data_IF_677387329396
#
_entry.id   IF_677387329396
#
_cell.length_a   1.000
_cell.length_b   1.000
_cell.length_c   1.000
_cell.angle_alpha   90.00
_cell.angle_beta   90.00
_cell.angle_gamma   90.00
#
_symmetry.space_group_name_H-M   'P 1'
#
loop_
_entity.id
_entity.type
_entity.pdbx_description
1 polymer ?
#
# COMPACT_ATOMS: atom_id res chain seq x y z
N UNK A 1 -11.46 0.58 -9.87
CA UNK A 1 -12.48 0.39 -9.33
C UNK A 1 -12.41 -0.84 -8.27
N UNK A 2 -13.02 -0.45 -7.00
CA UNK A 2 -12.28 -1.55 -6.28
C UNK A 2 -13.93 -2.06 -5.10
N UNK A 3 -14.35 -2.91 -4.78
CA UNK A 3 -15.53 -3.49 -4.45
C UNK A 3 -15.74 -3.11 -2.81
N UNK A 4 -16.83 -3.19 -2.45
CA UNK A 4 -17.42 -3.05 -0.82
C UNK A 4 -16.72 -4.44 -0.27
N UNK A 5 -16.10 -4.01 0.53
CA UNK A 5 -15.54 -5.45 2.02
C UNK A 5 -14.28 -5.70 1.11
N UNK A 6 -13.62 -5.07 -0.06
CA UNK A 6 -12.19 -5.44 -0.69
C UNK A 6 -10.95 -4.26 0.29
N UNK A 7 -9.52 -4.78 -0.35
CA UNK A 7 -8.87 -3.77 0.57
C UNK A 7 -7.85 -3.57 -0.72
N UNK A 8 -6.72 -2.76 -0.82
CA UNK A 8 -6.15 -2.79 -1.04
C UNK A 8 -4.88 -3.99 -0.75
N UNK A 9 -3.49 -4.03 -1.57
CA UNK A 9 -2.57 -4.89 -0.68
C UNK A 9 -2.28 -4.93 0.74
N UNK A 10 -1.43 -5.63 1.29
CA UNK A 10 -1.54 -5.83 2.62
C UNK A 10 -0.99 -4.54 3.05
N UNK A 11 -0.74 -4.24 4.62
CA UNK A 11 -0.47 -2.83 4.76
C UNK A 11 1.11 -2.71 5.17
N UNK A 12 1.44 -2.07 4.00
CA UNK A 12 3.03 -2.06 4.02
C UNK A 12 4.08 -0.65 3.78
N UNK A 13 5.16 -1.13 3.68
CA UNK A 13 5.97 0.73 3.64
C UNK A 13 6.77 0.20 2.84
N UNK A 14 7.04 0.95 1.99
CA UNK A 14 8.39 1.13 0.59
C UNK A 14 9.74 1.57 1.03
N UNK A 15 10.53 0.73 0.79
CA UNK A 15 11.70 1.69 0.85
C UNK A 15 12.31 2.51 0.25
N UNK A 16 12.24 2.32 -0.56
CA UNK A 16 12.93 3.76 -2.35
C UNK A 16 11.87 3.98 -2.92
N UNK A 17 10.69 4.03 -2.94
CA UNK A 17 9.44 4.19 -3.92
C UNK A 17 8.54 5.32 -2.75
N UNK A 18 8.21 6.21 -3.39
CA UNK A 18 7.28 7.22 -2.94
C UNK A 18 6.02 6.49 -3.87
N UNK A 19 4.81 6.59 -2.82
CA UNK A 19 3.69 5.91 -3.33
C UNK A 19 2.66 7.25 -3.27
N UNK A 20 1.34 7.67 -3.77
CA UNK A 20 0.23 8.63 -3.86
C UNK A 20 -0.87 8.27 -4.25
N UNK A 21 -1.77 8.24 -3.57
CA UNK A 21 -3.32 7.67 -4.09
C UNK A 21 -4.05 9.45 -3.60
N UNK A 22 -5.29 8.88 -4.99
CA UNK A 22 -6.10 10.14 -5.15
C UNK A 22 -7.33 8.90 -5.36
N UNK A 23 -8.44 9.89 -4.52
CA UNK A 23 -9.54 9.35 -4.91
C UNK A 23 -10.74 9.96 -5.68
N UNK A 24 -11.21 9.57 -6.69
CA UNK A 24 -11.96 10.21 -7.21
C UNK A 24 -13.58 9.74 -7.51
N UNK A 25 -13.68 8.69 -7.15
CA UNK A 25 -15.73 8.63 -6.35
C UNK A 25 -15.19 7.51 -5.08
N UNK A 26 -16.33 7.29 -4.25
CA UNK A 26 -16.49 6.43 -3.39
C UNK A 26 -16.07 6.89 -2.14
N UNK A 27 -15.41 6.06 -1.06
CA UNK A 27 -14.74 6.41 0.35
C UNK A 27 -13.89 5.19 0.05
N UNK A 28 -12.76 5.46 0.75
CA UNK A 28 -11.74 4.75 1.14
C UNK A 28 -11.54 4.74 2.72
N UNK A 29 -11.27 3.62 3.99
CA UNK A 29 -10.33 4.25 4.68
C UNK A 29 -8.96 4.08 4.76
N UNK A 30 -7.99 5.07 4.82
CA UNK A 30 -6.96 4.82 4.95
C UNK A 30 -6.62 4.12 6.67
N UNK A 31 -5.71 3.37 6.73
CA UNK A 31 -5.05 2.34 7.73
C UNK A 31 -3.64 2.80 7.39
N UNK A 32 -3.28 3.67 8.54
CA UNK A 32 -1.63 4.36 8.64
C UNK A 32 -1.22 3.90 9.89
N UNK A 33 0.20 4.52 10.26
CA UNK A 33 0.56 3.77 11.52
C UNK A 33 -0.04 5.06 12.45
N UNK A 34 -0.40 6.05 12.12
CA UNK A 34 -0.85 7.38 12.63
C UNK A 34 -2.62 7.14 13.30
N UNK A 35 -3.10 5.85 12.33
CA UNK A 35 -4.49 5.15 12.95
C UNK A 35 -5.03 5.68 11.07
N UNK A 36 -6.89 5.68 11.64
CA UNK A 36 -7.20 5.28 10.71
C UNK A 36 -7.99 6.89 10.40
N UNK A 37 -7.67 6.71 8.92
CA UNK A 37 -8.73 8.52 8.07
C UNK A 37 -8.76 7.90 6.87
N UNK A 38 -10.49 8.65 6.99
CA UNK A 38 -11.74 8.39 6.32
C UNK A 38 -11.03 9.54 4.90
N UNK A 39 -10.57 8.88 3.53
CA UNK A 39 -10.49 9.42 2.03
C UNK A 39 -11.78 9.52 1.27
N UNK A 40 -12.17 10.65 0.73
CA UNK A 40 -13.19 10.72 0.08
C UNK A 40 -13.19 11.08 -1.17
N UNK A 41 -14.09 10.90 -2.40
CA UNK A 41 -14.00 11.90 -3.54
C UNK A 41 -13.49 13.25 -3.50
N UNK A 42 -12.00 13.21 -4.38
CA UNK A 42 -11.41 14.77 -4.25
C UNK A 42 -10.39 14.55 -3.20
N UNK A 43 -10.18 14.02 -2.74
CA UNK A 43 -8.96 13.80 -1.94
C UNK A 43 -7.77 12.90 -1.62
N UNK A 44 -6.65 13.18 -1.47
CA UNK A 44 -5.48 12.38 -1.72
C UNK A 44 -4.66 11.99 -0.47
N UNK A 45 -3.28 11.24 -0.53
CA UNK A 45 -2.74 10.75 0.42
C UNK A 45 -1.06 10.89 -0.16
N UNK A 46 -0.01 10.73 0.29
CA UNK A 46 1.26 9.86 0.02
C UNK A 46 1.59 9.63 0.89
N UNK A 47 2.63 8.77 0.47
CA UNK A 47 3.62 7.45 0.95
C UNK A 47 5.34 7.81 1.04
N UNK A 48 5.83 8.61 1.71
CA UNK A 48 7.51 8.92 1.52
C UNK A 48 7.83 7.52 1.92
N UNK A 49 8.79 7.16 0.73
CA UNK A 49 9.95 6.29 1.05
C UNK A 49 10.79 6.25 2.02
N UNK A 50 10.84 4.75 2.57
CA UNK A 50 11.69 4.62 3.92
C UNK A 50 11.19 5.32 4.90
N UNK A 51 9.70 5.91 4.93
CA UNK A 51 9.38 6.68 6.39
C UNK A 51 9.10 6.01 7.33
N UNK A 52 8.66 3.83 6.61
CA UNK A 52 8.31 3.08 7.57
C UNK A 52 7.00 3.48 7.76
N UNK A 53 6.39 4.26 7.74
CA UNK A 53 4.40 4.43 7.78
C UNK A 53 3.83 3.18 7.04
N UNK A 54 3.14 2.59 7.53
CA UNK A 54 2.56 1.24 6.75
C UNK A 54 1.14 1.87 6.13
N UNK A 55 1.01 1.55 5.28
CA UNK A 55 -1.01 1.81 4.74
C UNK A 55 -1.60 0.88 4.03
N UNK A 56 -2.61 0.81 3.76
CA UNK A 56 -3.57 0.09 3.15
C UNK A 56 -4.56 0.81 2.88
N UNK A 57 -5.62 0.39 1.72
CA UNK A 57 -6.74 1.15 1.79
C UNK A 57 -7.84 0.35 2.05
N UNK A 58 -9.07 0.47 2.98
CA UNK A 58 -10.16 -0.72 3.10
C UNK A 58 -11.50 0.14 2.67
N UNK A 59 -12.11 -0.56 1.97
CA UNK A 59 -13.12 -0.48 1.28
C UNK A 59 -14.62 -0.65 1.89
N UNK A 60 -14.52 -0.11 2.95
CA UNK A 60 -15.72 -0.23 4.19
C UNK A 60 -17.60 0.09 3.98
N UNK A 61 -17.34 0.61 3.28
CA UNK A 61 -18.58 1.49 2.48
C UNK A 61 -19.59 0.49 1.55
N UNK A 62 -20.71 0.47 1.10
CA UNK A 62 -21.33 -0.02 0.08
C UNK A 62 -21.41 0.30 -1.20
N UNK A 63 -20.60 1.38 -1.37
CA UNK A 63 -20.72 1.75 -2.96
C UNK A 63 -18.97 0.95 -3.63
N UNK A 64 -18.55 1.38 -4.57
CA UNK A 64 -17.34 1.21 -5.06
C UNK A 64 -16.35 2.40 -4.81
N UNK A 65 -15.20 1.90 -4.88
CA UNK A 65 -14.33 3.46 -5.08
C UNK A 65 -13.24 2.70 -6.32
N UNK A 66 -13.06 4.42 -6.73
CA UNK A 66 -12.19 4.35 -8.02
C UNK A 66 -11.17 5.66 -7.44
N UNK A 67 -10.11 4.79 -7.66
CA UNK A 67 -9.02 5.43 -7.27
C UNK A 67 -7.56 5.52 -8.16
N UNK A 68 -6.91 6.60 -8.00
CA UNK A 68 -5.40 6.35 -8.97
C UNK A 68 -4.54 6.35 -7.98
N UNK A 69 -3.81 5.47 -8.16
CA UNK A 69 -2.35 5.03 -7.33
C UNK A 69 -1.45 5.37 -8.55
N UNK A 70 -0.40 5.93 -7.74
CA UNK A 70 1.37 6.41 -8.82
C UNK A 70 2.29 5.93 -7.38
N UNK A 71 3.16 5.21 -7.77
CA UNK A 71 4.60 4.70 -7.62
C UNK A 71 5.19 4.95 -8.28
N UNK A 72 6.89 5.40 -8.10
CA UNK A 72 7.76 5.10 -8.93
C UNK A 72 8.26 3.77 -9.28
N UNK A 73 9.26 3.88 -9.87
CA UNK A 73 9.62 2.16 -10.41
C UNK A 73 11.03 2.03 -9.84
N UNK A 74 11.60 2.43 -8.71
CA UNK A 74 13.14 2.45 -7.99
C UNK A 74 13.39 1.30 -8.47
N UNK A 75 14.68 1.00 -8.86
CA UNK A 75 15.38 0.02 -8.47
C UNK A 75 15.62 -0.66 -7.05
N UNK A 76 16.06 -1.70 -6.49
CA UNK A 76 16.18 -2.26 -5.54
C UNK A 76 15.22 -1.84 -4.41
N UNK A 77 14.23 -2.05 -4.52
CA UNK A 77 12.88 -1.67 -3.87
C UNK A 77 12.49 -2.72 -2.91
N UNK A 78 12.02 -2.52 -1.69
CA UNK A 78 11.62 -3.42 -0.72
C UNK A 78 10.39 -3.02 -0.12
N UNK A 79 9.41 -4.10 -0.22
CA UNK A 79 7.96 -3.69 0.86
C UNK A 79 8.05 -4.59 2.40
N UNK A 80 7.94 -3.72 3.10
CA UNK A 80 7.82 -4.40 4.56
C UNK A 80 6.37 -4.15 4.88
N UNK A 81 5.76 -5.85 5.32
CA UNK A 81 4.30 -5.89 6.05
C UNK A 81 4.67 -6.36 7.91
N UNK A 82 3.93 -5.02 8.55
CA UNK A 82 4.38 -5.34 9.72
C UNK A 82 3.38 -6.02 10.59
N UNK A 83 2.27 -6.37 9.72
CA UNK A 83 0.78 -7.08 10.44
C UNK A 83 1.22 -8.54 9.92
N UNK A 84 1.85 -9.15 8.93
CA UNK A 84 2.23 -10.40 8.29
C UNK A 84 3.39 -10.50 8.27
N UNK A 85 3.99 -12.21 8.71
CA UNK A 85 5.32 -12.64 8.50
C UNK A 85 5.55 -12.72 6.85
N UNK A 86 6.02 -11.93 6.36
CA UNK A 86 6.13 -11.25 4.82
C UNK A 86 7.28 -10.04 4.88
N UNK A 87 7.71 -10.01 3.76
CA UNK A 87 8.56 -8.63 2.91
C UNK A 87 8.56 -9.46 1.39
N UNK A 88 8.62 -8.56 0.78
CA UNK A 88 9.00 -8.20 -0.57
C UNK A 88 10.23 -7.54 -0.46
N UNK A 89 11.29 -8.21 -1.70
CA UNK A 89 12.46 -7.28 -2.38
C UNK A 89 12.39 -7.81 -3.54
N UNK A 90 12.75 -6.35 -4.27
CA UNK A 90 12.90 -6.51 -5.86
C UNK A 90 14.04 -6.75 -5.81
N UNK A 91 14.71 -7.80 -6.91
CA UNK A 91 15.74 -8.42 -7.48
C UNK A 91 16.23 -7.86 -8.71
N UNK A 92 17.16 -7.84 -8.79
CA UNK A 92 18.24 -7.10 -10.03
C UNK A 92 18.16 -6.85 -10.95
N UNK A 93 16.90 -8.63 -11.47
CA UNK A 93 15.97 -9.11 -12.87
C UNK A 93 14.89 -8.36 -12.82
N UNK A 94 14.43 -7.32 -11.64
CA UNK A 94 13.42 -6.65 -12.10
C UNK A 94 12.33 -7.17 -11.38
N UNK A 95 12.00 -8.28 -10.78
CA UNK A 95 11.27 -9.34 -10.09
C UNK A 95 11.11 -9.24 -8.51
N UNK A 96 9.75 -9.21 -8.06
CA UNK A 96 9.58 -9.42 -6.23
C UNK A 96 9.83 -10.52 -5.84
N UNK A 97 10.76 -10.82 -5.08
CA UNK A 97 10.66 -12.13 -4.21
C UNK A 97 9.92 -11.53 -2.80
N UNK A 98 9.03 -12.61 -2.36
CA UNK A 98 8.51 -12.71 -1.16
C UNK A 98 9.32 -13.52 -0.30
N UNK A 99 9.36 -13.24 1.19
CA UNK A 99 10.08 -13.78 1.83
C UNK A 99 9.46 -13.85 3.51
N UNK A 100 9.48 -15.06 4.21
CA UNK A 100 9.33 -14.55 5.18
C UNK A 100 10.92 -13.84 6.25
N UNK A 101 10.07 -12.88 7.51
CA UNK A 101 10.83 -12.22 8.39
C UNK A 101 12.11 -12.92 8.08
N UNK A 102 12.31 -13.85 8.46
CA UNK A 102 13.64 -14.64 8.58
C UNK A 102 14.45 -14.86 7.37
N UNK A 103 14.11 -14.52 6.45
CA UNK A 103 14.40 -14.97 5.12
C UNK A 103 14.42 -16.31 4.53
N UNK A 104 13.46 -17.05 4.53
CA UNK A 104 13.01 -18.33 4.49
C UNK A 104 11.86 -17.94 2.75
N UNK A 105 12.14 -18.52 2.04
CA UNK A 105 11.15 -18.16 1.12
C UNK A 105 9.97 -18.57 1.09
N UNK A 106 8.71 -17.59 0.86
CA UNK A 106 7.19 -18.21 1.40
C UNK A 106 6.82 -18.70 0.32
#
# INVERSE_FOLDING_TARGET
MRRPGAQSPLRHAHSSRDEFVYIFEGEATLAADAGAHVLRAGMCAGFQASSGDAHHLLYRGECDVVYLEVGDRSAGDAASYPDDDLKAILGAEGRWHFLHKDGTPY
#
